data_IF_752443385207
#
_entry.id   IF_752443385207
#
_cell.length_a   1.000
_cell.length_b   1.000
_cell.length_c   1.000
_cell.angle_alpha   90.00
_cell.angle_beta   90.00
_cell.angle_gamma   90.00
#
_symmetry.space_group_name_H-M   'P 1'
#
loop_
_entity.id
_entity.type
_entity.pdbx_description
1 polymer ?
#
# COMPACT_ATOMS: atom_id res chain seq x y z
N UNK A 1 3.58 -4.47 -31.83
CA UNK A 1 4.51 -4.73 -30.40
C UNK A 1 4.51 -3.33 -30.15
N UNK A 2 4.62 -3.21 -28.84
CA UNK A 2 4.58 -1.56 -27.86
C UNK A 2 6.29 -1.36 -27.94
N UNK A 3 7.22 -0.61 -28.24
CA UNK A 3 8.20 -0.23 -27.79
C UNK A 3 8.77 0.05 -26.55
N UNK A 4 9.27 -0.20 -25.76
CA UNK A 4 9.61 -0.26 -24.35
C UNK A 4 10.93 1.28 -24.42
N UNK A 5 10.94 2.15 -25.13
CA UNK A 5 11.89 3.11 -25.14
C UNK A 5 11.58 4.21 -25.40
N UNK A 6 11.30 5.65 -24.64
CA UNK A 6 11.27 7.23 -24.52
C UNK A 6 12.38 7.82 -24.93
N UNK A 7 12.64 7.96 -25.64
CA UNK A 7 14.32 9.16 -25.81
C UNK A 7 13.60 10.78 -25.69
N UNK A 8 13.77 11.59 -24.64
CA UNK A 8 13.12 12.60 -24.26
C UNK A 8 14.64 13.68 -24.22
N UNK A 9 15.09 14.38 -25.39
CA UNK A 9 16.11 15.46 -24.93
C UNK A 9 17.48 15.00 -25.28
N UNK A 10 17.31 13.39 -25.95
CA UNK A 10 18.50 13.45 -26.40
C UNK A 10 19.37 12.11 -24.92
N UNK A 11 18.21 12.14 -24.03
CA UNK A 11 18.65 11.31 -22.48
C UNK A 11 17.65 10.56 -22.88
N UNK A 12 18.22 8.85 -22.84
CA UNK A 12 17.17 7.75 -22.75
C UNK A 12 16.89 7.87 -21.56
N UNK A 13 15.64 8.43 -21.26
CA UNK A 13 14.90 8.20 -19.73
C UNK A 13 14.48 6.63 -19.80
N UNK A 14 14.88 6.09 -19.18
CA UNK A 14 13.97 4.97 -18.32
C UNK A 14 12.76 5.18 -17.90
N UNK A 15 11.70 5.27 -18.62
CA UNK A 15 10.29 5.44 -18.31
C UNK A 15 10.01 4.12 -17.77
N UNK A 16 9.49 4.12 -16.44
CA UNK A 16 8.92 2.69 -16.55
C UNK A 16 9.78 1.65 -15.73
N UNK A 17 10.66 2.37 -15.46
CA UNK A 17 11.46 1.29 -14.34
C UNK A 17 10.49 1.28 -12.89
N UNK A 18 9.78 -0.31 -12.88
CA UNK A 18 9.61 -0.96 -11.39
C UNK A 18 10.12 -0.41 -10.88
N UNK A 19 9.68 0.73 -9.63
CA UNK A 19 10.83 1.15 -8.47
C UNK A 19 10.44 -0.10 -7.34
N UNK A 20 11.61 -0.64 -6.76
CA UNK A 20 11.24 -0.96 -5.71
C UNK A 20 10.48 -0.78 -4.84
N UNK A 21 9.61 -0.65 -3.98
CA UNK A 21 9.00 0.46 -2.78
C UNK A 21 10.25 0.34 -1.76
N UNK A 22 10.86 -0.75 -1.62
CA UNK A 22 11.53 -1.23 -0.49
C UNK A 22 12.78 -0.47 -0.75
N UNK A 23 13.69 0.15 -1.94
CA UNK A 23 14.33 1.30 -1.78
C UNK A 23 14.28 2.15 -2.07
N UNK A 24 12.69 2.90 -1.99
CA UNK A 24 12.84 4.47 -2.50
C UNK A 24 13.38 5.31 -0.76
N UNK A 25 14.37 5.99 -1.22
CA UNK A 25 14.67 6.54 0.08
C UNK A 25 13.98 7.57 0.59
N UNK A 26 13.53 7.31 2.37
CA UNK A 26 12.55 8.47 2.37
C UNK A 26 13.41 9.77 3.43
N UNK A 27 13.64 10.40 2.53
CA UNK A 27 14.32 11.61 3.43
C UNK A 27 13.78 13.10 3.00
N UNK A 28 12.79 12.91 2.50
CA UNK A 28 11.51 14.04 2.07
C UNK A 28 9.90 13.39 2.39
N UNK A 29 9.45 15.03 2.79
CA UNK A 29 7.86 14.57 2.60
C UNK A 29 7.10 14.34 1.57
N UNK A 30 7.07 14.97 0.51
CA UNK A 30 6.67 14.46 -0.49
C UNK A 30 6.76 13.16 -0.89
N UNK A 31 8.12 12.65 -1.03
CA UNK A 31 8.29 11.10 -0.99
C UNK A 31 7.43 10.14 0.08
N UNK A 32 7.62 10.42 1.19
CA UNK A 32 6.88 9.53 1.90
C UNK A 32 5.47 9.66 2.15
N UNK A 33 5.26 10.63 1.68
CA UNK A 33 3.44 10.36 1.07
C UNK A 33 3.25 9.79 -0.07
N UNK A 34 3.87 9.87 -1.09
CA UNK A 34 3.85 9.23 -2.42
C UNK A 34 3.94 7.54 -2.01
N UNK A 35 4.80 7.08 -1.24
CA UNK A 35 4.41 5.84 -0.92
C UNK A 35 3.84 5.04 0.19
N UNK A 36 3.14 5.45 0.71
CA UNK A 36 1.81 5.70 1.11
C UNK A 36 0.77 5.37 0.45
N UNK A 37 0.83 6.24 -0.73
CA UNK A 37 -0.66 6.24 -1.31
C UNK A 37 -0.15 5.13 -2.13
N UNK A 38 0.78 4.73 -2.32
CA UNK A 38 1.03 3.46 -3.45
C UNK A 38 1.14 2.45 -2.59
N UNK A 39 1.41 2.50 -1.63
CA UNK A 39 1.31 1.29 -0.76
C UNK A 39 0.08 0.81 -0.41
N UNK A 40 -0.91 1.90 -0.32
CA UNK A 40 -2.69 1.62 -0.02
C UNK A 40 -3.20 0.97 -1.58
N UNK A 41 -2.85 2.02 -2.45
CA UNK A 41 -3.57 1.62 -3.51
C UNK A 41 -2.75 -0.16 -4.18
N UNK A 42 -1.24 -0.68 -3.82
CA UNK A 42 -1.50 -2.29 -3.81
C UNK A 42 -2.10 -3.00 -3.16
N UNK A 43 -2.00 -2.69 -2.08
CA UNK A 43 -3.11 -3.50 -0.82
C UNK A 43 -4.58 -3.28 -1.33
N UNK A 44 -5.24 -2.25 -1.92
CA UNK A 44 -6.82 -1.94 -2.24
C UNK A 44 -6.80 -2.98 -3.51
N UNK A 45 -5.92 -3.09 -4.23
CA UNK A 45 -5.76 -4.02 -5.71
C UNK A 45 -5.92 -5.43 -5.28
N UNK A 46 -5.68 -5.50 -4.26
CA UNK A 46 -4.89 -6.77 -4.02
C UNK A 46 -6.62 -7.33 -2.85
N UNK A 47 -7.57 -6.16 -2.11
CA UNK A 47 -8.79 -6.66 -1.55
C UNK A 47 -8.28 -6.26 -0.36
N UNK A 48 -7.22 -5.79 -0.28
CA UNK A 48 -6.64 -5.26 1.64
C UNK A 48 -6.98 -3.62 1.88
N UNK A 49 -7.38 -3.61 2.61
CA UNK A 49 -7.89 -2.38 3.55
C UNK A 49 -6.38 -2.19 4.17
N UNK A 50 -5.81 -1.69 3.80
CA UNK A 50 -4.13 -1.32 4.52
C UNK A 50 -4.24 -0.50 6.16
N UNK A 51 -4.87 0.22 6.06
CA UNK A 51 -5.04 1.18 7.37
C UNK A 51 -5.70 -0.19 8.36
N UNK A 52 -6.61 -0.80 7.92
CA UNK A 52 -7.36 -1.31 8.72
C UNK A 52 -6.20 -3.04 8.91
N UNK A 53 -5.42 -3.11 8.60
CA UNK A 53 -4.48 -4.55 8.78
C UNK A 53 -3.13 -4.27 9.19
N UNK A 54 -2.68 -3.36 9.28
CA UNK A 54 -1.30 -2.62 9.92
C UNK A 54 -1.58 -1.45 11.03
N UNK A 55 -0.70 -1.22 11.46
CA UNK A 55 -0.72 0.46 12.21
C UNK A 55 -0.48 1.54 11.53
N UNK A 56 -1.61 2.45 11.63
CA UNK A 56 -1.15 3.50 10.76
C UNK A 56 0.12 4.36 10.28
N UNK A 57 0.44 4.81 9.25
CA UNK A 57 1.82 5.45 9.18
C UNK A 57 2.31 6.34 10.07
N UNK A 58 3.63 6.57 10.81
CA UNK A 58 4.03 7.48 11.51
C UNK A 58 3.20 9.05 11.21
N UNK A 59 2.99 9.82 12.55
CA UNK A 59 2.36 10.98 11.87
C UNK A 59 3.37 12.09 12.06
N UNK A 60 3.45 12.53 10.97
CA UNK A 60 4.02 14.05 10.37
C UNK A 60 4.09 14.70 11.76
N UNK A 61 5.60 15.23 12.02
CA UNK A 61 6.32 15.97 13.29
C UNK A 61 6.11 17.56 12.55
N UNK A 62 5.28 18.05 13.70
CA UNK A 62 5.01 19.59 13.41
C UNK A 62 5.87 20.76 13.65
N UNK A 63 7.34 19.83 13.92
CA UNK A 63 8.27 20.71 14.82
C UNK A 63 9.38 20.27 13.85
N UNK A 64 9.96 21.57 13.71
CA UNK A 64 11.70 21.56 12.76
C UNK A 64 12.34 22.20 14.25
N UNK A 65 13.21 21.01 14.45
CA UNK A 65 14.82 21.56 15.48
C UNK A 65 15.35 22.43 14.52
N UNK A 66 15.71 23.36 15.14
CA UNK A 66 16.81 24.21 14.69
C UNK A 66 17.87 24.08 13.44
N UNK A 67 18.14 23.07 13.42
CA UNK A 67 18.58 22.72 11.64
C UNK A 67 17.53 22.61 10.59
N UNK A 68 16.17 22.84 10.16
CA UNK A 68 15.45 23.10 9.82
C UNK A 68 14.72 21.57 10.01
N UNK A 69 13.61 21.23 8.78
CA UNK A 69 12.78 20.24 9.05
C UNK A 69 13.23 18.72 8.20
N UNK A 70 14.20 19.03 8.19
CA UNK A 70 14.83 17.57 7.81
C UNK A 70 15.92 16.77 8.97
N UNK A 71 15.63 17.19 10.08
CA UNK A 71 17.02 17.91 11.34
C UNK A 71 16.02 15.94 12.14
N UNK A 72 16.61 16.51 13.52
CA UNK A 72 16.76 15.04 14.43
C UNK A 72 15.00 14.86 14.88
N UNK A 73 14.08 15.10 15.11
CA UNK A 73 12.81 15.04 14.64
C UNK A 73 12.39 14.58 13.43
N UNK A 74 12.90 14.16 12.43
CA UNK A 74 12.52 14.53 10.85
C UNK A 74 13.53 13.20 10.88
N UNK A 75 14.27 13.03 11.00
CA UNK A 75 15.50 11.86 11.12
C UNK A 75 14.22 10.11 11.80
N UNK A 76 13.99 10.73 12.70
CA UNK A 76 13.43 10.01 13.61
C UNK A 76 12.00 9.06 12.87
N UNK A 77 11.25 10.17 12.40
CA UNK A 77 9.92 10.00 11.75
C UNK A 77 10.00 9.26 10.36
N UNK A 78 11.89 9.36 9.96
CA UNK A 78 11.68 9.32 8.42
C UNK A 78 12.39 6.95 8.58
N UNK A 79 12.84 7.30 9.75
CA UNK A 79 13.06 5.90 10.21
C UNK A 79 11.94 4.79 10.52
N UNK A 80 11.01 5.59 11.33
CA UNK A 80 9.46 5.07 11.82
C UNK A 80 8.96 4.90 10.29
N UNK A 81 9.12 5.25 9.85
CA UNK A 81 8.39 5.27 7.77
C UNK A 81 8.96 4.19 7.31
N UNK A 82 10.21 4.12 7.31
CA UNK A 82 10.84 2.76 6.82
C UNK A 82 10.59 1.53 7.47
N UNK A 83 10.57 1.53 8.89
CA UNK A 83 9.99 0.25 9.83
C UNK A 83 9.01 -0.03 9.03
N UNK A 84 7.61 0.98 8.92
CA UNK A 84 6.24 0.46 8.66
C UNK A 84 6.32 0.52 7.14
N UNK A 85 6.74 1.20 5.82
CA UNK A 85 6.94 0.82 4.86
C UNK A 85 7.63 -0.48 4.96
N UNK A 86 8.49 -1.66 5.52
CA UNK A 86 9.08 -2.71 5.12
C UNK A 86 7.62 -3.76 6.09
N UNK A 87 7.62 -3.64 7.01
CA UNK A 87 6.16 -3.92 7.70
C UNK A 87 4.68 -4.24 6.43
N UNK A 88 4.54 -3.04 5.55
CA UNK A 88 3.27 -2.95 4.72
C UNK A 88 3.61 -4.56 3.60
N UNK A 89 5.03 -3.89 2.97
CA UNK A 89 5.34 -4.91 1.66
C UNK A 89 5.29 -6.17 2.31
N UNK A 90 5.79 -6.39 3.51
CA UNK A 90 6.08 -7.67 4.05
C UNK A 90 4.24 -8.42 3.75
N UNK A 91 3.36 -7.47 4.73
CA UNK A 91 2.02 -7.89 4.43
C UNK A 91 1.57 -8.03 3.18
N UNK A 92 1.73 -7.13 2.48
CA UNK A 92 1.20 -7.36 0.90
C UNK A 92 1.35 -8.56 -0.09
N UNK A 93 3.10 -8.63 0.48
CA UNK A 93 3.21 -10.29 -0.24
C UNK A 93 2.51 -11.33 0.47
N UNK A 94 2.74 -11.40 1.53
CA UNK A 94 2.45 -12.47 2.49
C UNK A 94 1.04 -12.99 1.86
N UNK A 95 -0.10 -11.99 2.16
CA UNK A 95 -1.66 -12.30 1.88
C UNK A 95 -1.69 -12.95 0.10
N UNK A 96 -0.97 -12.47 -0.79
CA UNK A 96 -0.97 -12.97 -1.86
C UNK A 96 -0.73 -14.37 -2.17
N UNK A 97 -0.07 -14.94 -1.04
CA UNK A 97 -0.43 -16.78 -0.78
C UNK A 97 -1.62 -17.80 -0.19
N UNK A 98 -2.81 -16.41 0.18
CA UNK A 98 -3.97 -16.77 0.84
C UNK A 98 -5.04 -16.47 -0.44
N UNK A 99 -5.94 -17.76 -1.10
CA UNK A 99 -6.54 -17.89 -1.84
C UNK A 99 -8.01 -17.28 -1.14
N UNK A 100 -8.10 -15.84 -1.70
CA UNK A 100 -9.61 -14.94 -1.18
C UNK A 100 -10.53 -16.27 -0.70
N UNK A 101 -11.13 -15.92 0.77
CA UNK A 101 -12.14 -16.84 0.92
C UNK A 101 -13.70 -16.25 -0.10
N UNK A 102 -13.91 -17.20 -0.97
CA UNK A 102 -14.76 -17.32 -2.57
C UNK A 102 -15.95 -16.97 -0.81
N UNK A 103 -16.64 -15.61 -1.62
CA UNK A 103 -17.78 -14.97 -0.69
C UNK A 103 -18.80 -16.28 -1.28
N UNK A 104 -19.02 -16.81 0.08
CA UNK A 104 -20.29 -18.01 -0.32
C UNK A 104 -21.79 -17.04 -0.15
N UNK A 105 -23.10 -16.86 -1.25
CA UNK A 105 -23.67 -16.76 -1.15
C UNK A 105 -24.66 -17.48 0.11
N UNK A 106 -25.14 -16.94 1.00
CA UNK A 106 -26.25 -17.27 1.92
C UNK A 106 -27.16 -17.29 1.36
N UNK A 107 -27.29 -19.18 0.81
CA UNK A 107 -28.23 -19.27 0.45
C UNK A 107 -28.78 -20.07 1.22
N UNK A 108 -30.02 -19.18 2.32
CA UNK A 108 -30.66 -19.59 2.97
C UNK A 108 -32.38 -20.72 2.25
N UNK A 109 -31.99 -22.00 2.57
CA UNK A 109 -32.93 -22.59 1.94
C UNK A 109 -33.86 -22.81 3.35
N UNK A 110 -34.91 -22.62 2.74
CA UNK A 110 -36.38 -23.47 3.80
C UNK A 110 -37.23 -23.50 2.71
N UNK A 111 -37.42 -24.85 3.37
CA UNK A 111 -38.45 -25.87 2.60
C UNK A 111 -39.42 -25.77 2.05
N UNK A 112 -40.49 -26.34 1.63
CA UNK A 112 -42.03 -25.97 1.22
C UNK A 112 -42.58 -26.49 2.32
N UNK A 113 -43.81 -25.87 2.79
CA UNK A 113 -44.92 -25.50 3.50
C UNK A 113 -45.81 -26.92 2.84
N UNK A 114 -46.04 -28.07 3.02
CA UNK A 114 -47.38 -28.75 2.81
C UNK A 114 -48.58 -28.89 3.63
N UNK A 115 -49.32 -27.93 2.76
CA UNK A 115 -50.41 -28.06 3.97
C UNK A 115 -51.76 -27.85 3.07
N UNK A 116 -52.36 -29.18 3.40
CA UNK A 116 -53.34 -30.31 2.81
C UNK A 116 -54.83 -29.30 3.66
N UNK A 117 -55.61 -29.05 2.25
CA UNK A 117 -57.42 -28.48 2.48
C UNK A 117 -58.47 -30.24 2.48
N UNK A 118 -58.74 -30.57 3.42
CA UNK A 118 -59.39 -31.41 3.69
C UNK A 118 -60.86 -30.38 4.82
#
# INVERSE_FOLDING_TARGET
>A
MFNQSAEFEGRHQRRFVLWDPAEVPLADLPTAHALVAFLRDQAQRRGMDLDTALRPPPPEPTTCCGRGCNGCVWEGFYNAMAYWRDDAIELIINRTGLPAPSALPAGSGSGPAVHDPG
#
